data_IF_955589461689
#
_entry.id   IF_955589461689
#
_cell.length_a   1.000
_cell.length_b   1.000
_cell.length_c   1.000
_cell.angle_alpha   90.00
_cell.angle_beta   90.00
_cell.angle_gamma   90.00
#
_symmetry.space_group_name_H-M   'P 1'
#
loop_
_entity.id
_entity.type
_entity.pdbx_description
1 polymer ?
#
# COMPACT_ATOMS: atom_id res chain seq x y z
N UNK A 1 -2.29 -19.10 26.08
CA UNK A 1 -2.23 -17.89 26.61
C UNK A 1 -1.46 -16.92 24.94
N UNK A 2 -2.05 -16.12 23.97
CA UNK A 2 -2.35 -14.98 24.06
C UNK A 2 -3.88 -14.91 23.52
N UNK A 3 -5.10 -14.34 23.77
CA UNK A 3 -5.39 -13.37 24.03
C UNK A 3 -6.39 -12.85 22.55
N UNK A 4 -7.29 -13.40 22.73
CA UNK A 4 -8.23 -12.76 21.88
C UNK A 4 -8.32 -10.85 21.55
N UNK A 5 -8.16 -10.75 20.10
CA UNK A 5 -8.99 -9.32 19.68
C UNK A 5 -9.64 -9.69 19.02
N UNK A 6 -10.95 -9.57 19.76
CA UNK A 6 -12.12 -9.59 18.76
C UNK A 6 -12.39 -8.03 18.77
N UNK A 7 -11.42 -7.71 17.47
CA UNK A 7 -12.16 -6.48 16.58
C UNK A 7 -13.20 -6.64 16.10
N UNK A 8 -14.26 -5.76 16.34
CA UNK A 8 -15.48 -5.72 15.45
C UNK A 8 -15.19 -6.65 14.07
N UNK A 9 -16.32 -7.75 13.82
CA UNK A 9 -16.16 -8.58 12.56
C UNK A 9 -16.39 -7.05 11.69
N UNK A 10 -16.99 -6.22 11.21
CA UNK A 10 -17.05 -5.06 10.37
C UNK A 10 -15.91 -4.80 10.46
N UNK A 11 -14.69 -4.24 11.15
CA UNK A 11 -13.32 -3.73 10.92
C UNK A 11 -12.34 -4.63 10.41
N UNK A 12 -11.93 -5.73 10.75
CA UNK A 12 -11.51 -6.87 10.23
C UNK A 12 -11.98 -7.17 8.75
N UNK A 13 -13.32 -7.15 8.32
CA UNK A 13 -13.60 -6.95 7.37
C UNK A 13 -12.89 -5.70 5.85
N UNK A 14 -13.38 -4.74 6.58
CA UNK A 14 -12.84 -3.71 6.05
C UNK A 14 -11.47 -3.32 6.07
N UNK A 15 -10.43 -3.77 7.17
CA UNK A 15 -8.85 -3.76 6.85
C UNK A 15 -8.92 -5.01 5.63
N UNK A 16 -9.10 -6.42 5.58
CA UNK A 16 -9.27 -7.61 4.40
C UNK A 16 -9.65 -6.25 3.50
N UNK A 17 -10.26 -5.97 2.90
CA UNK A 17 -11.08 -5.37 1.97
C UNK A 17 -9.95 -4.42 1.48
N UNK A 18 -9.44 -3.27 2.07
CA UNK A 18 -8.37 -2.57 2.06
C UNK A 18 -7.02 -3.14 1.39
N UNK A 19 -6.56 -4.20 2.19
CA UNK A 19 -5.96 -5.34 1.48
C UNK A 19 -5.49 -5.74 0.40
N UNK A 20 -6.82 -6.12 0.25
CA UNK A 20 -7.02 -6.54 -1.19
C UNK A 20 -7.27 -5.53 -2.52
N UNK A 21 -7.66 -4.36 -2.48
CA UNK A 21 -7.95 -3.22 -2.99
C UNK A 21 -6.48 -2.62 -3.06
N UNK A 22 -5.63 -2.30 -2.18
CA UNK A 22 -4.43 -1.51 -2.01
C UNK A 22 -3.45 -2.54 -3.16
N UNK A 23 -3.52 -3.64 -2.97
CA UNK A 23 -2.61 -4.89 -4.03
C UNK A 23 -3.12 -5.21 -5.02
N UNK A 24 -4.15 -4.55 -5.21
CA UNK A 24 -5.12 -4.31 -7.38
C UNK A 24 -4.12 -2.99 -7.35
N UNK A 25 -4.60 -2.16 -7.35
CA UNK A 25 -3.55 -1.09 -7.51
C UNK A 25 -2.58 -1.21 -7.33
N UNK A 26 -1.52 -1.24 -6.25
CA UNK A 26 0.14 -1.35 -6.79
C UNK A 26 0.10 -2.45 -7.67
N UNK A 27 -0.31 -3.34 -7.79
CA UNK A 27 -0.14 -4.17 -8.85
C UNK A 27 -0.03 -4.06 -10.26
N UNK A 28 -1.42 -2.66 -10.52
CA UNK A 28 -1.88 -3.15 -11.95
C UNK A 28 -0.98 -1.63 -12.34
N UNK A 29 -1.00 -0.30 -11.49
CA UNK A 29 -0.35 1.04 -11.82
C UNK A 29 1.18 0.99 -11.77
N UNK A 30 1.52 0.14 -10.83
CA UNK A 30 3.26 -0.17 -10.75
C UNK A 30 2.98 0.96 -9.36
N UNK A 31 2.16 0.99 -8.75
CA UNK A 31 2.25 2.35 -7.72
C UNK A 31 3.62 2.14 -6.36
N UNK A 32 3.90 3.57 -6.09
CA UNK A 32 5.17 2.99 -5.53
C UNK A 32 6.63 1.91 -6.52
N UNK A 33 6.16 1.65 -7.22
CA UNK A 33 7.67 0.81 -7.80
C UNK A 33 8.71 1.95 -8.61
N UNK A 34 9.48 1.77 -8.28
CA UNK A 34 10.81 3.03 -8.65
C UNK A 34 11.13 2.57 -10.04
N UNK A 35 10.34 3.22 -11.56
CA UNK A 35 11.33 2.77 -12.36
C UNK A 35 12.77 2.62 -12.38
N UNK A 36 13.36 1.66 -12.08
CA UNK A 36 14.68 1.75 -12.10
C UNK A 36 15.50 0.73 -12.27
N UNK A 37 15.09 0.11 -13.57
CA UNK A 37 15.32 -1.11 -14.13
C UNK A 37 16.20 -0.75 -15.59
N UNK A 38 16.35 0.45 -15.69
CA UNK A 38 16.76 0.96 -17.48
C UNK A 38 18.27 0.97 -17.36
N UNK A 39 18.90 0.03 -17.67
CA UNK A 39 20.33 0.34 -17.77
C UNK A 39 20.41 2.20 -18.83
N UNK A 40 20.73 3.35 -18.35
CA UNK A 40 20.94 4.09 -19.20
C UNK A 40 21.18 5.53 -18.75
N UNK A 41 22.26 5.89 -19.56
CA UNK A 41 22.87 7.51 -18.92
C UNK A 41 22.24 8.51 -18.86
N UNK A 42 21.42 8.56 -17.61
CA UNK A 42 20.84 9.69 -17.13
C UNK A 42 20.71 9.84 -15.83
N UNK A 43 21.65 10.33 -15.35
CA UNK A 43 21.96 10.48 -14.02
C UNK A 43 20.66 11.20 -13.54
N UNK A 44 20.35 11.08 -12.03
CA UNK A 44 19.14 12.17 -11.41
C UNK A 44 18.06 11.87 -10.98
N UNK A 45 17.59 10.38 -11.56
CA UNK A 45 16.44 10.07 -10.29
C UNK A 45 16.67 8.94 -9.47
N UNK A 46 16.68 9.53 -8.20
CA UNK A 46 17.17 8.24 -7.20
C UNK A 46 15.88 6.76 -7.45
N UNK A 47 16.60 5.90 -7.21
CA UNK A 47 15.86 4.80 -7.19
C UNK A 47 15.36 4.54 -5.95
N UNK A 48 14.17 5.20 -5.44
CA UNK A 48 13.31 5.00 -4.71
C UNK A 48 13.68 4.37 -4.18
N UNK A 49 13.92 4.70 -2.21
CA UNK A 49 14.94 3.49 -1.48
C UNK A 49 13.80 2.57 -1.08
N UNK A 50 14.45 1.47 -0.89
CA UNK A 50 13.02 0.32 -0.33
C UNK A 50 12.40 1.01 0.83
N UNK A 51 12.90 1.93 1.44
CA UNK A 51 12.12 2.51 2.53
C UNK A 51 10.73 3.65 1.56
N UNK A 52 10.90 4.28 0.97
CA UNK A 52 10.45 5.09 0.17
C UNK A 52 9.46 4.29 -0.25
N UNK A 53 9.47 2.67 -1.46
CA UNK A 53 8.62 2.37 -1.52
C UNK A 53 7.44 1.83 -0.09
N UNK A 54 8.13 1.34 0.69
CA UNK A 54 7.80 1.02 2.03
C UNK A 54 6.83 2.15 2.41
N UNK A 55 7.09 3.04 2.34
CA UNK A 55 6.35 4.48 3.16
C UNK A 55 5.11 4.54 1.71
N UNK A 56 5.44 4.60 0.48
CA UNK A 56 4.38 4.55 -0.40
C UNK A 56 2.95 3.45 -0.03
N UNK A 57 3.18 2.09 -0.27
CA UNK A 57 2.52 1.16 0.38
C UNK A 57 1.51 1.45 1.38
N UNK A 58 2.71 2.37 2.74
CA UNK A 58 1.32 2.44 3.78
C UNK A 58 0.70 3.54 3.94
N UNK A 59 1.06 4.47 2.32
CA UNK A 59 0.31 5.96 2.40
C UNK A 59 -0.76 5.22 1.72
N UNK A 60 -0.85 4.16 0.74
CA UNK A 60 -2.01 3.67 -0.41
C UNK A 60 -2.99 3.16 0.56
N UNK A 61 -2.23 1.91 1.97
CA UNK A 61 -3.09 1.48 2.47
C UNK A 61 -4.23 2.25 3.29
N UNK A 62 -3.48 3.21 3.59
CA UNK A 62 -4.38 4.35 4.32
C UNK A 62 -5.65 4.92 3.59
N UNK A 63 -5.09 5.16 2.07
CA UNK A 63 -6.48 5.40 1.75
C UNK A 63 -6.94 4.80 0.94
N UNK A 64 -6.89 3.55 1.29
CA UNK A 64 -7.67 2.08 0.96
C UNK A 64 -8.74 2.24 1.62
N UNK A 65 -8.21 1.76 2.80
CA UNK A 65 -9.04 1.98 4.18
C UNK A 65 -10.11 3.14 4.47
N UNK A 66 -9.25 4.50 4.01
CA UNK A 66 -10.98 5.33 4.45
C UNK A 66 -11.87 5.37 3.25
N UNK A 67 -11.61 5.14 2.09
CA UNK A 67 -12.38 4.64 0.73
C UNK A 67 -13.57 3.63 1.70
N UNK A 68 -12.75 2.36 1.84
CA UNK A 68 -14.17 1.11 2.33
C UNK A 68 -14.67 1.59 3.44
N UNK A 69 -13.97 2.50 4.45
CA UNK A 69 -14.66 3.00 5.76
C UNK A 69 -15.93 3.99 5.17
N UNK A 70 -16.54 4.70 3.88
CA UNK A 70 -16.73 5.54 3.60
C UNK A 70 -16.44 6.79 4.18
N UNK A 71 -15.50 7.47 4.51
CA UNK A 71 -14.75 8.44 5.01
C UNK A 71 -14.29 8.88 4.13
N UNK A 72 -15.45 9.88 3.42
CA UNK A 72 -15.00 10.68 2.17
C UNK A 72 -15.61 12.11 2.66
#
# INVERSE_FOLDING_TARGET
MEETSALAPGSRRDQDIALEMMKFVAMTTGYGRTSGSGVGFQGGGAAAKPEEYAAHLLELYGRCLAAVQGKK
#
